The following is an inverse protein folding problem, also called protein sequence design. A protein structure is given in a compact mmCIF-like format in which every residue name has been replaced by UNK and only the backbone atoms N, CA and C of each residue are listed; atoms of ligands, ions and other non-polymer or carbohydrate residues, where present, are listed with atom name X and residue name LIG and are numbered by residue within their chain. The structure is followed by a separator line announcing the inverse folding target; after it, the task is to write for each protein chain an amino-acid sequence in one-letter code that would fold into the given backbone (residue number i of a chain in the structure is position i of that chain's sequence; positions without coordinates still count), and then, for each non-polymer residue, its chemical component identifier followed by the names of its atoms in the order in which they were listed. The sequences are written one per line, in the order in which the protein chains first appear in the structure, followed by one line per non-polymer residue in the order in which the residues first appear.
data_IF_834137590998
#
_entry.id   IF_834137590998
#
_cell.length_a   1.000
_cell.length_b   1.000
_cell.length_c   1.000
_cell.angle_alpha   90.00
_cell.angle_beta   90.00
_cell.angle_gamma   90.00
#
_symmetry.space_group_name_H-M   'P 1'
#
loop_
_entity.id
_entity.type
_entity.pdbx_description
1 polymer ?
#
# COMPACT_ATOMS: atom_id res chain seq x y z
N UNK A 1 -14.24 25.18 44.40
CA UNK A 1 -12.75 24.17 43.90
C UNK A 1 -13.25 23.47 43.02
N UNK A 2 -14.30 22.14 42.53
CA UNK A 2 -15.02 21.52 41.78
C UNK A 2 -14.44 22.16 40.18
N UNK A 3 -14.77 23.19 40.05
CA UNK A 3 -14.90 23.68 38.46
C UNK A 3 -13.41 24.17 37.77
N UNK A 4 -12.61 24.14 38.64
CA UNK A 4 -11.01 24.16 38.56
C UNK A 4 -10.13 23.05 38.60
N UNK A 5 -10.96 21.78 39.33
CA UNK A 5 -10.28 20.76 39.21
C UNK A 5 -10.63 19.72 37.95
N UNK A 6 -12.25 20.10 37.40
CA UNK A 6 -12.26 19.62 36.24
C UNK A 6 -11.72 20.23 34.76
N UNK A 7 -11.38 21.42 34.78
CA UNK A 7 -10.69 22.03 33.69
C UNK A 7 -8.80 21.72 33.50
N UNK A 8 -8.36 21.51 35.09
CA UNK A 8 -7.26 21.33 34.79
C UNK A 8 -6.83 19.31 34.46
N UNK A 9 -7.95 18.30 34.77
CA UNK A 9 -8.38 17.31 33.80
C UNK A 9 -8.60 17.25 32.63
N UNK A 10 -9.13 18.71 32.51
CA UNK A 10 -9.22 18.66 30.61
C UNK A 10 -8.14 18.94 30.40
N UNK A 11 -7.10 20.01 30.89
CA UNK A 11 -5.88 20.00 29.98
C UNK A 11 -4.36 19.00 30.35
N UNK A 12 -5.49 18.54 31.11
CA UNK A 12 -3.81 17.01 31.33
C UNK A 12 -4.40 16.02 30.19
N UNK A 13 -5.57 16.11 29.09
CA UNK A 13 -5.92 15.08 28.63
C UNK A 13 -5.54 15.90 26.84
N UNK A 14 -4.64 17.05 27.06
CA UNK A 14 -4.37 17.00 26.04
C UNK A 14 -3.23 15.93 24.51
N UNK A 15 -4.33 15.86 23.75
CA UNK A 15 -4.13 14.47 23.18
C UNK A 15 -2.45 14.28 22.65
N UNK A 16 -2.17 13.17 23.37
CA UNK A 16 -1.01 12.23 23.09
C UNK A 16 -1.66 12.34 20.93
N UNK A 17 -0.99 12.89 20.28
CA UNK A 17 -1.84 12.56 18.99
C UNK A 17 -1.50 11.37 18.81
N UNK A 18 -2.47 9.88 18.41
CA UNK A 18 -2.29 8.80 18.43
C UNK A 18 -1.40 9.23 17.08
N UNK A 19 -0.62 7.60 16.75
CA UNK A 19 0.41 7.85 15.49
C UNK A 19 -0.85 7.29 14.92
N UNK A 20 -0.88 8.13 13.51
CA UNK A 20 -1.52 7.30 12.43
C UNK A 20 -0.42 6.48 11.75
N UNK A 21 -1.66 5.29 11.37
CA UNK A 21 -1.06 3.81 11.15
C UNK A 21 -1.44 4.01 9.48
N UNK A 22 -1.03 3.12 8.51
CA UNK A 22 -1.65 2.66 7.05
C UNK A 22 -0.74 1.38 7.26
N UNK A 23 -1.48 0.37 6.25
CA UNK A 23 -0.83 -1.00 5.78
C UNK A 23 -1.19 -0.77 4.67
N UNK A 24 0.02 -1.45 3.80
CA UNK A 24 0.24 -1.63 2.52
C UNK A 24 0.79 -3.02 1.94
N UNK A 25 -0.84 -4.18 1.47
CA UNK A 25 -0.38 -5.00 1.25
C UNK A 25 -0.19 -5.48 -0.28
N UNK A 26 0.89 -5.98 -0.93
CA UNK A 26 1.73 -5.71 -2.04
C UNK A 26 1.54 -7.74 -2.26
N UNK A 27 1.58 -8.14 -3.34
CA UNK A 27 1.70 -9.62 -4.21
C UNK A 27 3.19 -9.61 -3.95
N UNK A 28 3.70 -8.83 -4.39
CA UNK A 28 5.30 -8.65 -5.12
C UNK A 28 6.21 -7.91 -4.73
N UNK A 29 7.51 -7.95 -4.53
CA UNK A 29 8.28 -7.01 -3.99
C UNK A 29 8.20 -5.46 -4.77
N UNK A 30 8.04 -5.55 -6.11
CA UNK A 30 7.68 -3.84 -6.56
C UNK A 30 6.37 -3.15 -6.55
N UNK A 31 5.47 -3.87 -6.61
CA UNK A 31 4.09 -3.62 -6.76
C UNK A 31 3.48 -2.30 -6.06
N UNK A 32 4.18 -1.80 -4.80
CA UNK A 32 4.16 -1.36 -3.64
C UNK A 32 4.87 0.04 -3.95
N UNK A 33 5.48 -0.18 -5.14
CA UNK A 33 6.60 1.04 -5.63
C UNK A 33 5.84 1.43 -6.74
N UNK A 34 5.27 0.66 -7.39
CA UNK A 34 4.75 1.51 -8.76
C UNK A 34 3.30 1.78 -8.20
N UNK A 35 2.31 1.02 -7.72
CA UNK A 35 0.86 1.48 -7.25
C UNK A 35 0.86 2.19 -6.16
N UNK A 36 1.46 2.52 -5.62
CA UNK A 36 1.27 3.05 -4.19
C UNK A 36 2.33 3.87 -3.42
N UNK A 37 3.71 3.98 -4.14
CA UNK A 37 4.61 4.64 -3.75
C UNK A 37 4.38 6.06 -3.50
N UNK A 38 3.97 7.02 -3.87
CA UNK A 38 3.51 8.28 -3.69
C UNK A 38 2.61 8.29 -2.32
N UNK A 39 1.47 7.34 -2.13
CA UNK A 39 0.91 7.21 -1.39
C UNK A 39 1.20 6.99 0.20
N UNK A 40 2.57 6.21 -0.13
CA UNK A 40 3.56 5.54 1.03
C UNK A 40 4.51 6.73 1.35
N UNK A 41 4.79 7.42 0.16
CA UNK A 41 5.77 8.95 0.51
C UNK A 41 5.11 9.90 1.21
N UNK A 42 3.70 10.68 0.84
CA UNK A 42 2.97 11.30 1.00
C UNK A 42 2.58 11.36 3.00
N UNK A 43 1.78 9.80 3.16
CA UNK A 43 1.21 9.47 4.61
C UNK A 43 2.52 9.18 5.33
N UNK A 44 4.38 8.71 4.84
CA UNK A 44 5.03 9.20 5.73
C UNK A 44 5.79 10.54 5.89
N UNK A 45 5.35 11.56 5.16
CA UNK A 45 6.01 13.06 5.47
C UNK A 45 4.74 13.28 6.31
N UNK A 46 3.68 13.22 6.34
CA UNK A 46 2.40 13.27 6.93
C UNK A 46 2.82 13.08 8.65
N UNK A 47 3.48 12.36 8.48
CA UNK A 47 4.12 11.25 10.16
C UNK A 47 3.10 10.00 10.14
N UNK A 48 2.70 9.38 9.39
CA UNK A 48 2.04 8.38 9.50
C UNK A 48 3.48 7.30 9.39
N UNK A 49 2.98 6.35 10.23
CA UNK A 49 3.51 4.84 9.68
C UNK A 49 3.45 4.18 9.06
N UNK A 50 3.60 4.01 7.84
CA UNK A 50 3.31 2.91 6.90
C UNK A 50 4.26 2.02 6.99
N UNK A 51 3.22 0.68 7.39
CA UNK A 51 4.01 -0.95 7.08
C UNK A 51 3.46 -1.26 5.87
N UNK A 52 4.62 -1.93 5.36
CA UNK A 52 4.33 -2.68 4.05
C UNK A 52 4.44 -3.94 3.65
N UNK A 53 3.79 -4.93 3.59
CA UNK A 53 4.29 -6.77 3.32
C UNK A 53 3.63 -6.10 2.66
N UNK A 54 5.20 -7.50 1.61
CA UNK A 54 5.27 -7.97 0.70
C UNK A 54 4.94 -9.63 0.48
N UNK A 55 3.92 -10.17 -0.12
CA UNK A 55 3.94 -11.39 0.05
C UNK A 55 4.94 -12.31 -0.62
N UNK A 56 5.49 -12.15 -1.63
CA UNK A 56 6.49 -12.16 -2.48
C UNK A 56 7.46 -11.55 -3.11
N UNK A 57 8.53 -11.92 -3.89
CA UNK A 57 9.23 -11.03 -4.26
C UNK A 57 9.06 -11.15 -5.62
N UNK A 58 8.55 -11.77 -6.36
CA UNK A 58 7.79 -12.07 -7.89
C UNK A 58 9.08 -12.38 -7.96
N UNK A 59 9.46 -13.65 -7.91
CA UNK A 59 11.14 -14.53 -7.92
C UNK A 59 10.91 -14.82 -9.40
N UNK A 60 9.64 -15.69 -9.62
CA UNK A 60 9.23 -16.23 -11.04
C UNK A 60 8.88 -15.68 -12.02
N UNK A 61 8.06 -14.88 -11.51
CA UNK A 61 6.73 -14.41 -12.85
C UNK A 61 7.41 -12.93 -13.19
N UNK A 62 8.02 -12.33 -12.11
CA UNK A 62 8.26 -10.69 -12.30
C UNK A 62 10.10 -10.35 -12.80
N UNK A 63 10.49 -11.07 -12.51
CA UNK A 63 12.03 -10.99 -12.99
C UNK A 63 12.85 -11.32 -13.65
N UNK A 64 12.24 -11.60 -14.92
CA UNK A 64 12.87 -12.06 -15.97
C UNK A 64 13.87 -11.43 -16.57
N UNK A 65 14.33 -10.47 -16.66
CA UNK A 65 15.72 -9.87 -16.50
C UNK A 65 16.72 -10.19 -15.56
N UNK A 66 16.79 -10.59 -14.55
CA UNK A 66 17.35 -11.12 -13.51
C UNK A 66 17.88 -12.79 -13.90
N UNK A 67 16.84 -13.34 -14.59
CA UNK A 67 16.76 -14.99 -14.93
C UNK A 67 17.44 -14.92 -16.33
N UNK A 68 17.71 -14.39 -17.13
CA UNK A 68 18.66 -14.19 -18.61
C UNK A 68 20.24 -13.96 -18.29
N UNK A 69 20.57 -13.82 -16.72
CA UNK A 69 21.62 -14.05 -16.46
C UNK A 69 22.52 -14.91 -16.27
N UNK A 70 23.86 -15.01 -16.60
CA UNK A 70 24.45 -16.36 -16.14
C UNK A 70 24.25 -17.01 -14.60
N UNK A 71 24.10 -18.03 -14.66
CA UNK A 71 24.27 -18.21 -12.90
C UNK A 71 23.27 -17.81 -12.00
N UNK A 72 22.10 -17.72 -12.71
CA UNK A 72 21.16 -16.99 -11.31
C UNK A 72 19.96 -18.21 -10.72
N UNK A 73 19.93 -18.16 -9.80
CA UNK A 73 19.13 -18.99 -8.91
C UNK A 73 17.99 -18.81 -8.51
N UNK A 74 16.80 -19.03 -7.91
CA UNK A 74 15.76 -18.73 -7.80
C UNK A 74 16.38 -18.08 -6.02
N UNK A 75 17.32 -18.37 -4.97
CA UNK A 75 17.65 -17.64 -4.16
C UNK A 75 18.57 -16.35 -4.13
N UNK A 76 19.25 -16.26 -5.42
CA UNK A 76 19.56 -14.76 -6.06
C UNK A 76 18.98 -14.25 -6.48
N UNK A 77 17.81 -14.57 -6.91
CA UNK A 77 16.38 -13.34 -7.71
C UNK A 77 16.18 -13.01 -6.55
N UNK A 78 15.46 -14.15 -5.36
CA UNK A 78 14.78 -13.51 -4.13
C UNK A 78 15.62 -12.69 -3.34
N UNK A 79 16.73 -13.01 -3.49
CA UNK A 79 18.19 -11.68 -2.52
C UNK A 79 17.84 -10.39 -3.48
N UNK A 80 18.23 -10.25 -4.67
CA UNK A 80 18.61 -9.25 -5.30
C UNK A 80 16.50 -8.15 -5.08
N UNK A 81 15.71 -9.40 -5.50
CA UNK A 81 14.19 -8.28 -5.44
C UNK A 81 14.28 -7.86 -3.82
N UNK A 82 14.44 -8.70 -2.55
CA UNK A 82 14.26 -8.20 -1.41
C UNK A 82 15.26 -7.08 -1.74
N UNK A 83 16.46 -7.09 -2.21
CA UNK A 83 17.33 -5.45 -1.64
C UNK A 83 16.48 -4.56 -2.30
N UNK A 84 16.12 -4.75 -3.74
CA UNK A 84 15.54 -3.54 -4.37
C UNK A 84 13.87 -3.13 -3.50
N UNK A 85 13.54 -4.26 -2.98
CA UNK A 85 11.98 -3.33 -2.03
C UNK A 85 12.99 -2.82 -1.04
N UNK A 86 13.77 -2.95 -0.10
CA UNK A 86 14.08 -2.68 0.68
C UNK A 86 14.69 -1.24 0.67
N UNK A 87 15.48 -0.68 -0.26
CA UNK A 87 16.03 0.57 -1.10
C UNK A 87 14.55 0.61 -1.04
N UNK A 88 13.90 0.53 -2.07
CA UNK A 88 12.34 0.91 -2.01
C UNK A 88 11.66 1.81 -1.43
N UNK A 89 11.45 1.00 -0.04
CA UNK A 89 10.76 1.23 0.84
C UNK A 89 11.66 2.24 1.73
N UNK A 90 12.64 2.47 2.16
CA UNK A 90 13.77 3.08 2.74
C UNK A 90 13.51 4.20 1.77
N UNK A 91 13.41 4.61 0.67
CA UNK A 91 13.41 5.82 -0.14
C UNK A 91 11.67 6.64 -0.20
N UNK A 92 10.66 5.73 -0.01
CA UNK A 92 9.79 6.25 0.50
C UNK A 92 9.28 6.84 1.71
N UNK A 93 10.46 6.15 2.74
CA UNK A 93 10.08 6.78 4.41
C UNK A 93 8.78 5.75 4.77
N UNK A 94 8.97 4.65 4.29
CA UNK A 94 7.89 3.51 5.37
C UNK A 94 8.66 3.21 6.52
N UNK A 95 7.82 3.08 7.75
CA UNK A 95 7.92 2.60 8.53
C UNK A 95 8.66 1.14 8.84
N UNK A 96 8.14 0.24 8.47
CA UNK A 96 8.41 -1.27 8.15
C UNK A 96 8.28 -1.89 6.59
N UNK A 97 9.40 -3.02 6.56
CA UNK A 97 8.97 -3.75 5.44
C UNK A 97 8.76 -5.02 5.45
N UNK A 98 7.68 -5.87 5.25
CA UNK A 98 7.43 -7.22 6.40
C UNK A 98 7.22 -8.22 5.11
N UNK A 99 7.99 -8.81 4.42
CA UNK A 99 8.17 -10.09 3.69
C UNK A 99 7.41 -11.59 4.06
N UNK A 100 7.13 -11.93 3.47
CA UNK A 100 5.83 -13.44 3.73
C UNK A 100 7.15 -14.46 3.40
N UNK A 101 7.50 -14.26 2.02
CA UNK A 101 7.93 -15.26 1.38
C UNK A 101 7.21 -16.79 0.61
N UNK A 102 5.82 -16.25 0.16
CA UNK A 102 5.35 -17.34 0.01
C UNK A 102 5.50 -18.04 -1.61
N UNK A 103 6.53 -17.62 -2.40
CA UNK A 103 6.44 -17.61 -3.51
C UNK A 103 5.72 -16.60 -4.04
N UNK A 104 5.59 -17.29 -5.66
CA UNK A 104 4.47 -16.44 -6.66
C UNK A 104 3.98 -17.56 -7.86
N UNK A 105 3.66 -17.39 -8.64
CA UNK A 105 2.95 -17.96 -9.38
C UNK A 105 2.58 -19.38 -9.41
N UNK A 106 2.03 -19.56 -8.58
CA UNK A 106 1.20 -19.09 -7.62
C UNK A 106 1.65 -18.64 -6.55
N UNK A 107 0.80 -17.38 -5.79
CA UNK A 107 0.90 -17.43 -4.29
C UNK A 107 0.69 -18.40 -3.32
N UNK A 108 1.48 -19.02 -2.40
CA UNK A 108 0.97 -20.21 -1.60
C UNK A 108 0.35 -19.85 -0.19
N UNK A 109 -0.57 -19.48 -0.34
CA UNK A 109 -1.72 -18.48 0.83
C UNK A 109 -2.22 -19.56 1.76
N UNK A 110 -1.46 -20.56 2.92
CA UNK A 110 -1.76 -20.85 3.54
C UNK A 110 -2.91 -20.90 5.13
N UNK A 111 -3.22 -21.46 5.85
CA UNK A 111 -3.83 -21.03 7.07
C UNK A 111 -2.84 -20.16 8.32
N UNK A 112 -1.37 -20.44 7.96
CA UNK A 112 -0.38 -20.25 8.78
C UNK A 112 0.27 -18.51 7.91
N UNK A 113 -0.04 -18.35 6.63
CA UNK A 113 0.49 -17.17 6.30
C UNK A 113 -1.00 -16.38 6.32
N UNK A 114 -1.88 -16.86 6.30
CA UNK A 114 -3.68 -15.89 6.82
C UNK A 114 -3.23 -15.16 8.31
N UNK A 115 -2.65 -15.94 9.47
CA UNK A 115 -3.23 -15.78 10.44
C UNK A 115 -1.63 -14.89 10.64
N UNK A 116 -0.57 -15.30 10.00
CA UNK A 116 0.24 -13.81 9.91
C UNK A 116 -0.27 -12.68 9.65
N UNK A 117 -0.86 -12.77 8.40
CA UNK A 117 -1.57 -11.40 8.20
C UNK A 117 -2.63 -10.68 8.93
N UNK A 118 -3.16 -11.39 9.45
CA UNK A 118 -3.87 -11.11 10.92
C UNK A 118 -3.21 -10.27 12.28
N UNK A 119 -2.54 -11.03 12.35
CA UNK A 119 -1.58 -10.47 13.32
C UNK A 119 -0.86 -9.28 13.11
N UNK A 120 -0.15 -9.12 11.65
CA UNK A 120 -0.12 -7.73 11.23
C UNK A 120 -1.04 -6.83 11.22
N UNK A 121 -1.81 -7.35 10.75
CA UNK A 121 -3.45 -6.25 11.28
C UNK A 121 -3.63 -5.17 12.08
N UNK A 122 -3.41 -6.90 13.09
CA UNK A 122 -3.70 -6.10 14.91
C UNK A 122 -2.91 -5.64 15.67
N UNK A 123 -1.52 -5.80 14.87
CA UNK A 123 -0.28 -4.97 15.44
C UNK A 123 -0.60 -3.46 14.98
N UNK A 124 -0.30 -3.41 13.72
CA UNK A 124 -0.52 -1.68 13.02
C UNK A 124 -1.24 -1.18 13.46
N UNK A 125 -2.92 -1.89 13.90
CA UNK A 125 -3.95 -0.83 13.90
C UNK A 125 -4.29 0.09 12.86
N UNK A 126 -4.14 -0.31 11.37
CA UNK A 126 -4.18 0.74 10.61
C UNK A 126 -5.80 1.25 10.23
N UNK A 127 -5.22 2.77 10.01
CA UNK A 127 -6.45 3.40 9.77
C UNK A 127 -7.16 3.87 8.28
N UNK A 128 -6.62 2.76 7.32
CA UNK A 128 -6.31 2.67 6.16
C UNK A 128 -5.63 1.86 5.78
N UNK A 129 -5.83 0.47 4.81
CA UNK A 129 -4.87 -0.74 3.97
C UNK A 129 -5.51 -0.61 2.17
N UNK A 130 -4.29 -0.50 1.65
CA UNK A 130 -4.14 -0.47 0.53
C UNK A 130 -3.79 -2.09 -0.11
N UNK A 131 -4.53 -2.19 -1.14
CA UNK A 131 -3.76 -3.39 -1.83
C UNK A 131 -4.59 -3.75 -3.23
N UNK A 132 -4.29 -4.65 -3.49
CA UNK A 132 -4.57 -4.86 -5.64
C UNK A 132 -6.40 -4.24 -6.37
N UNK A 133 -6.38 -5.06 -7.35
CA UNK A 133 -7.78 -4.82 -7.48
C UNK A 133 -8.24 -6.18 -7.27
N UNK A 134 -9.60 -6.48 -7.34
CA UNK A 134 -10.22 -7.71 -6.74
C UNK A 134 -10.01 -8.48 -8.36
N UNK A 135 -9.90 -7.78 -9.60
CA UNK A 135 -9.71 -8.47 -10.58
C UNK A 135 -9.01 -8.08 -11.24
N UNK A 136 -7.71 -9.51 -12.01
CA UNK A 136 -6.30 -9.25 -12.99
C UNK A 136 -5.93 -9.92 -13.57
N UNK A 137 -6.71 -10.63 -14.80
CA UNK A 137 -6.55 -11.73 -15.87
C UNK A 137 -5.02 -11.72 -16.24
N UNK A 138 -4.16 -10.26 -15.76
CA UNK A 138 -2.78 -10.73 -16.17
C UNK A 138 -2.50 -11.68 -15.31
N UNK A 139 -2.64 -11.42 -13.90
CA UNK A 139 -1.64 -11.16 -13.02
C UNK A 139 -2.76 -11.86 -11.74
N UNK A 140 -2.75 -13.55 -11.50
CA UNK A 140 -3.95 -13.96 -10.58
C UNK A 140 -3.22 -13.50 -9.21
N UNK A 141 -1.51 -13.46 -8.67
CA UNK A 141 -1.40 -13.67 -7.50
C UNK A 141 -2.02 -12.22 -6.86
N UNK A 142 -2.15 -11.05 -7.62
CA UNK A 142 -2.84 -9.82 -7.89
C UNK A 142 -4.26 -10.11 -6.33
N UNK A 143 -5.21 -10.59 -7.17
CA UNK A 143 -6.21 -11.01 -6.62
C UNK A 143 -6.73 -11.60 -5.46
N UNK A 144 -5.71 -12.74 -5.34
CA UNK A 144 -5.35 -13.36 -4.49
C UNK A 144 -4.67 -12.55 -3.43
N UNK A 145 -4.25 -11.94 -3.23
CA UNK A 145 -3.48 -10.76 -2.69
C UNK A 145 -4.34 -9.84 -1.82
N UNK A 146 -5.28 -9.30 -2.24
CA UNK A 146 -6.86 -8.48 -1.87
C UNK A 146 -7.78 -9.40 -1.54
N UNK A 147 -7.75 -10.99 -1.96
CA UNK A 147 -8.87 -11.59 -1.06
C UNK A 147 -8.21 -11.83 0.43
N UNK A 148 -6.73 -12.29 0.47
CA UNK A 148 -6.17 -12.53 1.48
C UNK A 148 -6.02 -10.83 2.62
N UNK A 149 -6.24 -10.31 1.87
CA UNK A 149 -5.84 -8.78 2.86
C UNK A 149 -7.63 -8.67 3.47
N UNK A 150 -8.50 -8.69 2.62
CA UNK A 150 -9.98 -8.63 3.06
C UNK A 150 -10.22 -9.63 4.18
N UNK A 151 -10.21 -11.35 3.62
CA UNK A 151 -9.94 -11.78 5.19
C UNK A 151 -9.47 -12.07 5.97
N UNK A 152 -8.27 -11.31 6.25
CA UNK A 152 -7.62 -11.08 7.25
C UNK A 152 -7.69 -9.99 8.11
N UNK A 153 -8.32 -9.06 7.24
CA UNK A 153 -8.94 -7.74 7.90
C UNK A 153 -9.95 -8.16 8.60
N UNK A 154 -11.29 -8.96 8.22
CA UNK A 154 -12.40 -9.08 8.49
C UNK A 154 -11.89 -10.29 9.92
N UNK A 155 -11.01 -11.16 9.80
CA UNK A 155 -10.76 -12.08 11.17
C UNK A 155 -9.98 -10.95 12.14
N UNK A 156 -9.36 -10.30 11.68
CA UNK A 156 -8.53 -9.76 12.67
C UNK A 156 -10.12 -8.84 13.39
N UNK A 157 -10.94 -8.58 13.03
CA UNK A 157 -12.03 -7.85 13.87
C UNK A 157 -13.12 -8.76 14.80
N UNK A 158 -12.90 -10.04 14.62
CA UNK A 158 -13.22 -11.22 15.08
C UNK A 158 -12.69 -11.11 16.79
N UNK A 159 -13.56 -11.07 17.97
CA UNK A 159 -13.26 -11.48 19.35
C UNK A 159 -12.79 -12.89 19.59
N UNK A 160 -13.47 -13.57 18.98
CA UNK A 160 -13.22 -15.01 18.86
C UNK A 160 -11.94 -15.47 18.44
N UNK A 161 -11.30 -15.24 17.46
CA UNK A 161 -9.86 -15.15 16.88
C UNK A 161 -9.07 -15.00 17.91
N UNK A 162 -8.13 -15.43 18.58
CA UNK A 162 -7.25 -15.53 19.35
C UNK A 162 -7.72 -14.79 20.46
N UNK A 163 -8.52 -14.96 21.49
CA UNK A 163 -9.20 -14.41 22.38
C UNK A 163 -8.07 -13.53 23.44
N UNK A 164 -8.17 -12.40 23.68
CA UNK A 164 -7.42 -11.68 24.57
C UNK A 164 -6.44 -10.62 23.87
N UNK A 165 -6.18 -10.79 22.45
CA UNK A 165 -5.35 -9.97 21.60
C UNK A 165 -6.36 -8.58 20.96
N UNK A 166 -5.67 -7.46 20.71
CA UNK A 166 -6.35 -5.93 20.80
C UNK A 166 -7.09 -6.35 19.47
N UNK A 167 -8.08 -6.31 19.05
CA UNK A 167 -8.97 -6.31 17.87
C UNK A 167 -8.64 -5.01 16.86
N UNK A 168 -8.64 -5.37 15.77
CA UNK A 168 -9.27 -4.61 15.13
C UNK A 168 -10.49 -3.70 14.51
N UNK A 169 -9.80 -2.13 14.38
CA UNK A 169 -11.41 -1.51 13.93
C UNK A 169 -11.73 -2.03 12.41
N UNK A 170 -12.66 -1.09 11.89
CA UNK A 170 -12.58 -1.19 10.75
C UNK A 170 -12.46 -0.32 9.68
N UNK A 171 -10.97 -0.36 9.17
CA UNK A 171 -9.90 0.80 8.64
C UNK A 171 -10.96 0.44 7.33
N UNK A 172 -11.02 1.95 5.82
CA UNK A 172 -11.06 1.44 5.08
C UNK A 172 -9.69 0.78 4.04
N UNK A 173 -10.41 0.10 2.90
CA UNK A 173 -9.19 -0.66 1.96
C UNK A 173 -9.51 0.55 0.23
N UNK A 174 -8.45 0.91 0.44
CA UNK A 174 -8.36 1.07 -1.26
C UNK A 174 -7.35 0.66 -1.79
N UNK A 175 -7.89 -0.43 -3.24
CA UNK A 175 -7.81 -0.88 -4.24
C UNK A 175 -6.37 -0.44 -4.85
N UNK A 176 -5.49 -0.38 -5.56
CA UNK A 176 -4.41 -0.20 -6.64
C UNK A 176 -5.12 -0.02 -7.74
N UNK A 177 -4.36 1.04 -8.86
CA UNK A 177 -4.76 0.78 -10.05
C UNK A 177 -3.63 -0.41 -10.71
N UNK A 178 -4.61 -0.96 -11.12
CA UNK A 178 -4.02 -2.71 -11.82
C UNK A 178 -3.53 -1.60 -13.36
N UNK A 179 -2.34 -2.61 -13.48
CA UNK A 179 -1.73 -2.60 -15.01
C UNK A 179 -2.57 -1.88 -16.13
N UNK A 180 -3.62 -3.05 -16.28
CA UNK A 180 -4.19 -2.79 -17.61
C UNK A 180 -6.11 -2.92 -17.01
N UNK A 181 -6.79 -0.93 -16.54
CA UNK A 181 -7.73 -1.32 -16.36
C UNK A 181 -9.11 -1.49 -17.12
N UNK A 182 -8.83 -1.29 -17.86
CA UNK A 182 -10.03 -1.46 -18.68
C UNK A 182 -10.42 -3.45 -18.58
N UNK A 183 -9.46 -4.20 -18.96
CA UNK A 183 -9.36 -5.81 -18.65
C UNK A 183 -9.82 -5.74 -17.01
N UNK A 184 -9.51 -5.54 -16.25
CA UNK A 184 -10.11 -5.48 -14.89
C UNK A 184 -11.01 -4.74 -14.25
N UNK A 185 -12.02 -3.95 -15.49
CA UNK A 185 -13.38 -3.57 -14.75
C UNK A 185 -12.77 -2.47 -13.85
N UNK A 186 -11.81 -1.79 -13.81
CA UNK A 186 -11.39 -0.64 -12.69
C UNK A 186 -11.85 0.48 -13.11
N UNK A 187 -12.50 1.38 -11.99
CA UNK A 187 -12.52 2.49 -12.32
C UNK A 187 -12.06 2.99 -10.89
N UNK A 188 -11.37 4.20 -10.93
CA UNK A 188 -11.21 5.08 -9.59
C UNK A 188 -12.22 5.89 -8.83
N UNK A 189 -12.07 5.89 -7.73
CA UNK A 189 -13.46 6.94 -7.16
C UNK A 189 -12.44 7.74 -6.29
N UNK A 190 -11.14 7.85 -6.06
CA UNK A 190 -10.18 8.38 -5.70
C UNK A 190 -8.80 8.58 -6.23
N UNK A 191 -8.32 9.81 -6.48
CA UNK A 191 -7.12 10.20 -7.04
C UNK A 191 -6.76 11.15 -6.15
N UNK A 192 -5.58 10.91 -5.84
CA UNK A 192 -4.28 11.38 -4.78
C UNK A 192 -3.25 12.04 -5.68
N UNK A 193 -3.28 13.48 -4.83
CA UNK A 193 -2.01 14.06 -5.59
C UNK A 193 -1.06 13.94 -4.97
N UNK A 194 0.28 13.94 -5.79
CA UNK A 194 1.36 13.18 -5.44
C UNK A 194 2.98 13.95 -6.15
N UNK A 195 2.17 15.04 -6.08
CA UNK A 195 3.01 16.23 -6.96
C UNK A 195 4.16 16.47 -6.05
N UNK A 196 3.80 16.73 -5.09
CA UNK A 196 5.02 16.89 -3.51
C UNK A 196 5.95 16.16 -3.35
N UNK A 197 5.48 14.62 -3.87
CA UNK A 197 6.13 13.66 -3.23
C UNK A 197 6.76 12.41 -4.24
N UNK A 198 7.16 13.25 -5.54
CA UNK A 198 6.97 13.07 -6.76
C UNK A 198 8.54 12.55 -7.05
N UNK A 199 9.75 13.16 -6.41
CA UNK A 199 10.95 12.62 -6.51
C UNK A 199 11.21 11.51 -5.49
N UNK A 200 10.47 11.47 -4.60
CA UNK A 200 10.62 9.90 -3.67
C UNK A 200 9.68 9.09 -4.41
N UNK A 201 9.02 8.74 -4.87
CA UNK A 201 7.96 8.12 -5.74
C UNK A 201 9.51 7.61 -6.91
N UNK A 202 9.49 8.61 -7.56
CA UNK A 202 10.49 8.19 -9.10
C UNK A 202 11.91 7.77 -8.67
N UNK A 203 12.64 7.82 -7.57
CA UNK A 203 13.97 7.54 -6.48
C UNK A 203 13.11 6.08 -6.30
N UNK A 204 12.45 5.71 -5.55
CA UNK A 204 12.08 4.48 -5.46
C UNK A 204 11.62 3.41 -7.11
N UNK A 205 11.03 3.79 -8.05
CA UNK A 205 10.98 2.93 -9.17
C UNK A 205 12.22 3.43 -9.54
N UNK A 206 13.23 3.76 -9.38
CA UNK A 206 15.18 3.18 -9.83
C UNK A 206 15.25 1.94 -8.79
N UNK A 207 15.29 2.23 -7.74
CA UNK A 207 15.44 1.06 -7.08
C UNK A 207 14.61 -0.29 -7.53
N UNK A 208 13.86 -0.52 -8.67
CA UNK A 208 13.51 -1.59 -9.39
C UNK A 208 14.28 -1.53 -10.68
N UNK A 209 15.46 -2.22 -10.61
CA UNK A 209 16.37 -2.35 -11.71
C UNK A 209 15.97 -3.56 -12.50
N UNK A 210 15.97 -4.45 -12.20
CA UNK A 210 14.56 -5.83 -12.77
C UNK A 210 13.84 -5.88 -13.23
N UNK A 211 13.59 -4.43 -13.06
CA UNK A 211 11.98 -3.75 -13.85
C UNK A 211 12.55 -2.60 -14.58
N UNK A 212 13.43 -2.08 -15.06
CA UNK A 212 13.48 -0.90 -15.43
C UNK A 212 12.45 -0.88 -16.84
N UNK A 213 12.52 -1.93 -17.31
CA UNK A 213 11.12 -1.96 -18.33
C UNK A 213 9.63 -0.63 -18.11
N UNK A 214 9.85 -0.66 -17.13
CA UNK A 214 8.49 -0.06 -16.35
C UNK A 214 8.59 1.13 -15.78
N UNK A 215 9.45 1.32 -15.90
CA UNK A 215 9.56 3.27 -15.43
C UNK A 215 9.29 4.26 -15.64
N UNK A 216 9.60 3.96 -17.74
CA UNK A 216 8.51 4.84 -18.07
C UNK A 216 7.42 4.64 -17.94
N UNK A 217 6.55 3.64 -18.14
CA UNK A 217 5.10 3.39 -18.07
C UNK A 217 4.59 3.83 -16.60
N UNK A 218 4.91 3.51 -15.65
CA UNK A 218 4.86 4.05 -14.18
C UNK A 218 4.80 5.63 -14.51
N UNK A 219 5.63 6.21 -14.68
CA UNK A 219 5.82 7.86 -14.67
C UNK A 219 4.58 8.31 -15.73
N UNK A 220 3.96 7.30 -16.82
CA UNK A 220 3.28 8.22 -17.66
C UNK A 220 1.89 7.85 -16.96
N UNK A 221 1.78 6.65 -16.23
CA UNK A 221 0.57 6.34 -15.58
C UNK A 221 0.42 7.67 -14.16
N UNK A 222 1.35 8.01 -13.88
CA UNK A 222 1.01 9.18 -12.52
C UNK A 222 1.32 10.57 -13.27
N UNK A 223 1.46 10.89 -14.47
CA UNK A 223 1.10 11.92 -15.15
C UNK A 223 -0.38 12.42 -16.18
N UNK A 224 -0.46 11.10 -16.15
CA UNK A 224 -2.22 10.98 -16.09
C UNK A 224 -3.26 10.78 -15.52
N UNK A 225 -3.23 10.72 -14.18
CA UNK A 225 -3.12 10.45 -13.10
C UNK A 225 -3.45 12.02 -12.34
N UNK A 226 -2.62 13.05 -12.37
CA UNK A 226 -2.12 14.40 -12.32
C UNK A 226 -3.08 15.00 -13.29
N UNK A 227 -3.60 15.13 -14.40
CA UNK A 227 -4.15 15.10 -15.18
C UNK A 227 -5.24 15.30 -14.99
N UNK A 228 -5.94 14.03 -14.31
CA UNK A 228 -7.37 13.82 -14.32
C UNK A 228 -7.33 14.03 -12.84
N UNK A 229 -6.97 14.21 -12.24
CA UNK A 229 -7.17 15.37 -10.75
C UNK A 229 -7.31 16.52 -11.10
N UNK A 230 -6.69 17.06 -11.71
CA UNK A 230 -6.58 18.72 -11.98
C UNK A 230 -8.35 19.17 -12.73
N UNK A 231 -8.47 17.97 -13.82
CA UNK A 231 -9.75 17.99 -14.04
C UNK A 231 -10.88 17.93 -13.13
N UNK A 232 -10.67 17.32 -12.30
CA UNK A 232 -12.17 16.88 -11.51
C UNK A 232 -12.14 17.77 -10.34
N UNK A 233 -10.56 18.10 -9.71
CA UNK A 233 -10.39 19.18 -8.59
C UNK A 233 -10.75 20.85 -8.76
N UNK A 234 -11.38 20.83 -10.13
CA UNK A 234 -11.87 21.84 -10.68
C UNK A 234 -10.77 23.23 -10.75
N UNK A 235 -9.49 22.74 -10.43
CA UNK A 235 -8.06 23.53 -9.52
C UNK A 235 -8.12 23.92 -8.71
N UNK A 236 -8.59 23.55 -7.47
CA UNK A 236 -8.80 24.14 -5.88
C UNK A 236 -8.05 23.62 -4.92
N UNK A 237 -7.32 22.13 -5.75
CA UNK A 237 -6.64 21.75 -4.76
C UNK A 237 -5.54 22.55 -4.67
N UNK A 238 -5.19 22.94 -3.14
CA UNK A 238 -3.80 23.55 -2.55
C UNK A 238 -3.23 24.60 -3.31
N UNK A 239 -3.79 25.66 -4.22
CA UNK A 239 -3.41 26.25 -5.23
C UNK A 239 -2.17 26.22 -6.35
N UNK A 240 -1.97 25.01 -6.83
CA UNK A 240 -0.81 23.96 -7.57
C UNK A 240 -1.50 23.85 -8.26
N UNK A 241 -1.15 23.23 -9.24
CA UNK A 241 -1.45 22.39 -10.61
C UNK A 241 -1.09 20.81 -10.45
N UNK A 242 -1.92 19.78 -9.44
CA UNK A 242 -1.27 18.94 -9.68
C UNK A 242 -0.70 17.73 -10.90
N UNK A 243 0.74 17.74 -10.54
CA UNK A 243 1.60 17.17 -11.76
C UNK A 243 1.31 15.60 -12.65
N UNK A 244 1.43 14.91 -10.84
CA UNK A 244 1.52 13.75 -10.53
C UNK A 244 0.18 13.53 -9.80
N UNK A 245 -0.41 12.06 -10.05
CA UNK A 245 -0.94 11.32 -8.82
C UNK A 245 -1.04 10.06 -9.08
N UNK A 246 -2.36 9.23 -8.02
CA UNK A 246 -2.20 8.03 -8.23
C UNK A 246 -3.81 7.42 -7.78
N UNK A 247 -4.07 6.72 -8.55
CA UNK A 247 -5.49 7.00 -8.80
C UNK A 247 -5.93 5.13 -7.44
N UNK A 248 -7.26 5.08 -7.01
CA UNK A 248 -7.52 3.89 -6.18
C UNK A 248 -9.43 3.68 -6.41
N UNK A 249 -9.30 2.80 -6.26
CA UNK A 249 -11.06 2.32 -5.70
C UNK A 249 -11.24 1.65 -4.48
N UNK A 250 -12.34 2.55 -3.90
CA UNK A 250 -12.73 2.25 -2.54
C UNK A 250 -13.55 0.99 -2.36
N UNK A 251 -13.50 -0.19 -1.34
CA UNK A 251 -14.19 -1.23 -1.59
C UNK A 251 -15.93 -0.75 -1.08
N UNK A 252 -15.58 -0.07 0.43
CA UNK A 252 -16.68 0.22 1.26
C UNK A 252 -16.88 1.93 0.98
N UNK A 253 -18.65 2.03 1.07
CA UNK A 253 -18.65 3.53 1.12
C UNK A 253 -17.43 4.48 1.97
N UNK A 254 -17.78 5.83 1.35
CA UNK A 254 -16.84 6.65 2.30
C UNK A 254 -18.02 7.22 3.41
N UNK A 255 -17.53 7.50 4.58
CA UNK A 255 -18.40 8.07 5.46
C UNK A 255 -18.17 9.11 5.97
N UNK A 256 -18.75 10.48 5.69
CA UNK A 256 -18.38 11.56 5.70
C UNK A 256 -19.80 12.31 6.49
N UNK A 257 -19.06 13.54 7.76
CA UNK A 257 -20.03 14.50 8.34
C UNK A 257 -20.73 15.14 7.51
N UNK A 258 -20.42 15.40 6.36
CA UNK A 258 -20.48 16.85 5.06
C UNK A 258 -20.81 16.62 4.07
N UNK A 259 -21.32 17.06 3.04
CA UNK A 259 -21.00 16.78 1.23
C UNK A 259 -20.34 17.76 0.45
#
# INVERSE_FOLDING_TARGET
MARRRLNERKQENESVSETKTALVVSAHAADFVWRAGGAIALHASKGYEVTIVCLSYGERGESAKLWKQDGMTLEKVKTARKAEAEAAAKVLGAHDLITFDLGDYPLNIDEAAMNRLVDVFRAVQPHFALSHSLEDPYNTDHPAATRMTMDARMIAQAWGHDPGKKVLGAPQVYLFEPHQTEQCGWKPDTILDITDVWDKKRAAIECMEGQEHLWAYYTNVAENRGNQFRRNSGGQAGGRPARYGEAYQSIFPKTVDEL
#
